data_IF_485572431198
#
_entry.id   IF_485572431198
#
_cell.length_a   1.000
_cell.length_b   1.000
_cell.length_c   1.000
_cell.angle_alpha   90.00
_cell.angle_beta   90.00
_cell.angle_gamma   90.00
#
_symmetry.space_group_name_H-M   'P 1'
#
loop_
_entity.id
_entity.type
_entity.pdbx_description
1 polymer ?
#
# COMPACT_ATOMS: atom_id res chain seq x y z
N UNK A 1 -3.05 -24.00 -3.05
CA UNK A 1 -2.44 -23.06 -2.92
C UNK A 1 -3.55 -22.93 -1.61
N UNK A 2 -2.74 -21.64 -0.84
CA UNK A 2 -3.56 -22.07 0.87
C UNK A 2 -4.82 -20.62 0.68
N UNK A 3 -5.72 -20.40 1.40
CA UNK A 3 -6.58 -19.59 1.48
C UNK A 3 -5.93 -18.26 1.90
N UNK A 4 -5.12 -17.78 2.09
CA UNK A 4 -4.56 -16.17 2.48
C UNK A 4 -3.74 -16.21 1.54
N UNK A 5 -3.30 -16.81 0.56
CA UNK A 5 -2.72 -16.31 -1.04
C UNK A 5 -3.58 -15.69 -1.74
N UNK A 6 -4.70 -16.72 -1.69
CA UNK A 6 -6.09 -16.16 -2.52
C UNK A 6 -6.60 -14.68 -2.18
N UNK A 7 -6.53 -14.34 -0.90
CA UNK A 7 -6.50 -12.99 -0.39
C UNK A 7 -5.94 -11.71 -1.02
N UNK A 8 -4.29 -12.51 -1.19
CA UNK A 8 -3.74 -11.10 -1.18
C UNK A 8 -3.65 -11.42 -2.53
N UNK A 9 -3.85 -12.00 -3.57
CA UNK A 9 -4.29 -12.14 -5.11
C UNK A 9 -5.53 -11.32 -5.53
N UNK A 10 -6.57 -11.44 -4.61
CA UNK A 10 -7.97 -10.55 -5.00
C UNK A 10 -7.41 -9.40 -4.69
N UNK A 11 -6.60 -8.75 -3.68
CA UNK A 11 -6.82 -7.82 -3.29
C UNK A 11 -5.42 -7.05 -4.73
N UNK A 12 -4.28 -7.36 -5.12
CA UNK A 12 -3.14 -6.46 -5.84
C UNK A 12 -3.86 -6.79 -7.18
N UNK A 13 -4.96 -7.67 -7.86
CA UNK A 13 -5.80 -7.64 -9.08
C UNK A 13 -7.28 -7.21 -8.72
N UNK A 14 -7.62 -6.64 -7.43
CA UNK A 14 -8.49 -5.55 -7.49
C UNK A 14 -8.19 -4.18 -7.69
N UNK A 15 -6.53 -4.03 -6.81
CA UNK A 15 -6.17 -2.55 -6.99
C UNK A 15 -5.68 -2.43 -8.63
N UNK A 16 -5.37 -3.59 -9.37
CA UNK A 16 -5.16 -3.62 -10.71
C UNK A 16 -5.95 -2.73 -11.83
N UNK A 17 -7.40 -3.59 -11.05
CA UNK A 17 -8.84 -3.44 -12.10
C UNK A 17 -9.51 -2.11 -11.74
N UNK A 18 -9.10 -1.16 -10.32
CA UNK A 18 -9.46 -0.21 -9.88
C UNK A 18 -11.06 -0.62 -9.11
N UNK A 19 -11.10 -1.85 -8.77
CA UNK A 19 -12.38 -2.54 -8.12
C UNK A 19 -12.37 -2.17 -6.69
N UNK A 20 -12.38 -0.84 -6.48
CA UNK A 20 -12.42 -0.11 -4.84
C UNK A 20 -13.51 -1.18 -4.13
N UNK A 21 -14.35 -1.64 -4.33
CA UNK A 21 -15.56 -2.24 -3.46
C UNK A 21 -15.02 -3.75 -3.03
N UNK A 22 -14.04 -4.31 -4.22
CA UNK A 22 -13.49 -5.38 -3.55
C UNK A 22 -12.77 -5.03 -2.44
N UNK A 23 -11.75 -4.52 -2.63
CA UNK A 23 -10.76 -3.93 -1.78
C UNK A 23 -11.27 -2.92 -0.15
N UNK A 24 -12.57 -2.52 -0.19
CA UNK A 24 -12.98 -2.49 0.66
C UNK A 24 -13.45 -3.61 1.98
N UNK A 25 -14.07 -4.73 0.91
CA UNK A 25 -14.68 -5.82 1.57
C UNK A 25 -13.82 -6.77 2.00
N UNK A 26 -12.43 -6.67 1.32
CA UNK A 26 -11.32 -7.72 2.24
C UNK A 26 -10.62 -7.07 3.11
N UNK A 27 -10.55 -5.85 3.30
CA UNK A 27 -9.99 -5.18 4.58
C UNK A 27 -11.11 -4.98 5.97
N UNK A 28 -9.96 -5.05 7.04
CA UNK A 28 -10.90 -5.34 8.49
C UNK A 28 -11.11 -3.71 8.54
N UNK A 29 -11.69 -3.45 9.49
CA UNK A 29 -12.50 -2.51 9.83
C UNK A 29 -11.09 -1.96 10.68
N UNK A 30 -10.50 -2.55 11.74
CA UNK A 30 -9.59 -2.45 12.25
C UNK A 30 -8.28 -2.54 11.13
N UNK A 31 -8.13 -2.47 10.21
CA UNK A 31 -7.10 -2.46 9.56
C UNK A 31 -5.93 -1.54 9.61
N UNK A 32 -4.78 -1.63 10.08
CA UNK A 32 -3.78 -1.23 9.67
C UNK A 32 -3.04 -1.13 8.75
N UNK A 33 -2.42 0.23 7.98
CA UNK A 33 -1.49 0.68 7.08
C UNK A 33 0.11 1.14 7.72
N UNK A 34 1.33 0.38 7.77
CA UNK A 34 2.25 0.98 7.96
C UNK A 34 3.42 0.80 6.94
N UNK A 35 4.37 2.17 7.05
CA UNK A 35 4.64 2.57 5.57
C UNK A 35 6.16 3.05 6.81
N UNK A 36 7.30 2.03 6.78
CA UNK A 36 8.60 1.98 7.74
C UNK A 36 9.48 2.97 7.18
N UNK A 37 9.18 4.38 7.36
CA UNK A 37 10.49 5.41 6.51
C UNK A 37 10.62 6.20 7.81
N UNK A 38 11.33 7.16 8.12
CA UNK A 38 11.93 7.85 9.30
C UNK A 38 11.46 8.86 8.72
N UNK A 39 10.92 9.67 7.20
CA UNK A 39 10.60 10.85 6.81
C UNK A 39 10.12 10.91 5.77
N UNK A 40 8.78 11.05 5.22
CA UNK A 40 8.07 10.85 3.88
C UNK A 40 6.76 11.41 4.09
N UNK A 41 5.91 11.70 2.97
CA UNK A 41 4.68 12.38 2.71
C UNK A 41 3.46 10.98 3.60
N UNK A 42 3.82 9.56 3.55
CA UNK A 42 2.85 8.93 3.74
C UNK A 42 3.86 8.38 5.12
N UNK A 43 4.75 8.53 5.91
CA UNK A 43 5.90 7.79 6.83
C UNK A 43 4.65 8.11 7.91
N UNK A 44 4.49 6.76 8.85
CA UNK A 44 3.62 6.17 9.58
C UNK A 44 3.08 4.75 9.62
N UNK A 45 2.53 4.93 10.86
CA UNK A 45 1.05 4.20 10.64
C UNK A 45 -0.56 4.57 10.86
N UNK A 46 -1.39 4.26 10.25
CA UNK A 46 -2.66 4.37 9.81
C UNK A 46 -3.19 3.27 10.41
N UNK A 47 -4.48 3.82 11.19
CA UNK A 47 -5.22 2.98 12.01
C UNK A 47 -6.75 3.06 11.31
N UNK A 48 -7.38 1.92 11.04
CA UNK A 48 -8.61 1.92 10.54
C UNK A 48 -8.99 1.91 9.31
N UNK A 49 -10.03 0.94 8.43
CA UNK A 49 -9.57 0.84 7.31
C UNK A 49 -10.31 2.22 6.47
N UNK A 50 -11.22 3.23 7.22
CA UNK A 50 -11.90 4.97 6.52
C UNK A 50 -10.27 5.26 6.43
N UNK A 51 -8.92 5.28 7.41
CA UNK A 51 -7.77 6.39 6.86
C UNK A 51 -7.45 5.96 5.83
N UNK A 52 -7.20 4.34 5.01
CA UNK A 52 -6.62 3.83 3.77
C UNK A 52 -7.44 3.98 3.05
N UNK A 53 -8.64 4.14 3.00
CA UNK A 53 -9.62 4.15 1.75
C UNK A 53 -9.80 6.11 1.62
N UNK A 54 -10.58 6.75 2.35
CA UNK A 54 -10.27 8.07 2.13
C UNK A 54 -9.29 9.20 2.32
N UNK A 55 -8.09 8.43 3.15
CA UNK A 55 -7.30 9.40 2.92
C UNK A 55 -6.20 8.85 2.15
N UNK A 56 -5.75 8.08 2.49
CA UNK A 56 -4.23 7.98 1.91
C UNK A 56 -4.49 7.53 0.28
N UNK A 57 -5.55 6.46 -0.31
CA UNK A 57 -6.14 6.47 -1.51
C UNK A 57 -6.02 7.60 -2.51
N UNK A 58 -7.14 8.36 -1.75
CA UNK A 58 -7.30 9.78 -2.55
C UNK A 58 -5.66 10.59 -2.54
N UNK A 59 -5.22 10.78 -1.70
CA UNK A 59 -3.77 11.15 -1.98
C UNK A 59 -2.89 10.73 -2.58
N UNK A 60 -2.61 9.49 -2.83
CA UNK A 60 -1.91 8.74 -3.79
C UNK A 60 -2.38 9.02 -5.36
N UNK A 61 -4.15 8.63 -4.96
CA UNK A 61 -4.61 8.97 -6.53
C UNK A 61 -4.85 10.35 -7.02
N UNK A 62 -4.10 11.45 -6.44
CA UNK A 62 -4.31 12.92 -7.06
C UNK A 62 -2.97 13.38 -7.69
N UNK A 63 -1.91 12.80 -7.27
CA UNK A 63 -0.93 12.41 -7.13
C UNK A 63 -0.19 11.60 -9.16
N UNK A 64 -0.96 10.72 -9.31
CA UNK A 64 -0.99 10.08 -10.67
C UNK A 64 -1.33 10.75 -11.52
N UNK A 65 -1.02 10.30 -12.99
CA UNK A 65 -1.91 10.14 -13.90
C UNK A 65 -2.56 9.16 -14.40
N UNK A 66 -4.00 9.22 -14.12
CA UNK A 66 -5.18 8.32 -13.41
C UNK A 66 -5.35 7.05 -14.74
N UNK A 67 -4.56 8.28 -16.61
CA UNK A 67 -4.77 7.50 -17.85
C UNK A 67 -3.58 6.41 -18.43
N UNK A 68 -2.22 6.40 -17.41
CA UNK A 68 -1.29 5.67 -17.65
C UNK A 68 -0.99 5.07 -16.80
N UNK A 69 -1.14 5.50 -15.40
CA UNK A 69 -0.81 4.63 -14.24
C UNK A 69 -1.26 3.21 -13.97
N UNK A 70 -0.76 1.96 -13.83
CA UNK A 70 -1.38 0.53 -13.79
C UNK A 70 -0.84 0.52 -12.22
N UNK A 71 -1.25 0.57 -11.44
CA UNK A 71 -0.94 -0.13 -9.90
C UNK A 71 -0.91 -1.93 -10.04
N UNK A 72 -0.12 -2.19 -8.81
CA UNK A 72 0.11 -3.58 -9.01
C UNK A 72 0.03 -4.15 -10.23
N UNK A 73 0.29 -3.65 -11.20
CA UNK A 73 0.70 -3.95 -12.81
C UNK A 73 1.11 -5.55 -12.80
N UNK A 74 2.18 -5.65 -11.83
CA UNK A 74 2.67 -7.12 -11.68
C UNK A 74 2.81 -7.39 -10.11
N UNK A 75 2.66 -8.79 -9.60
CA UNK A 75 2.92 -9.00 -8.14
C UNK A 75 3.53 -10.44 -8.40
N UNK A 76 4.43 -10.46 -7.45
CA UNK A 76 4.32 -12.01 -7.06
C UNK A 76 4.50 -12.41 -5.44
N UNK A 77 3.68 -13.30 -4.85
CA UNK A 77 3.84 -13.98 -3.84
C UNK A 77 5.04 -14.63 -3.61
N UNK A 78 6.38 -13.89 -2.59
CA UNK A 78 7.46 -14.50 -2.46
C UNK A 78 7.07 -15.55 -1.30
N UNK A 79 6.68 -15.41 -0.29
CA UNK A 79 6.32 -16.61 0.78
C UNK A 79 4.90 -16.04 2.07
N UNK A 80 4.54 -17.22 1.85
CA UNK A 80 3.63 -17.27 3.34
C UNK A 80 4.02 -18.59 4.85
N UNK A 81 3.41 -17.75 5.02
CA UNK A 81 3.88 -18.41 7.03
C UNK A 81 2.77 -18.01 8.04
N UNK A 82 1.88 -18.65 8.51
CA UNK A 82 0.55 -19.03 9.45
C UNK A 82 -0.15 -17.96 8.27
N UNK A 83 -0.19 -16.87 9.50
CA UNK A 83 -1.44 -15.67 8.43
C UNK A 83 -0.55 -14.81 8.20
N UNK A 84 0.61 -14.69 7.80
CA UNK A 84 1.80 -13.71 6.82
C UNK A 84 2.16 -13.88 4.88
N UNK A 85 1.85 -13.23 4.63
CA UNK A 85 2.39 -12.68 3.58
C UNK A 85 2.98 -11.87 2.75
N UNK A 86 4.34 -12.49 2.12
CA UNK A 86 5.33 -11.57 1.56
C UNK A 86 5.06 -11.39 0.68
N UNK A 87 5.17 -10.47 -0.22
CA UNK A 87 5.06 -10.43 -1.80
C UNK A 87 5.92 -8.83 -2.23
N UNK A 88 6.04 -9.15 -3.58
CA UNK A 88 6.57 -8.18 -4.15
C UNK A 88 5.42 -7.43 -5.38
N UNK A 89 5.28 -5.94 -5.29
CA UNK A 89 3.92 -5.63 -6.21
C UNK A 89 5.01 -4.65 -7.00
N UNK A 90 4.37 -4.32 -8.43
CA UNK A 90 4.83 -3.18 -9.34
C UNK A 90 4.01 -2.59 -10.10
N UNK A 91 4.16 -1.09 -9.76
CA UNK A 91 3.32 0.32 -10.59
C UNK A 91 4.17 -0.34 -11.67
N UNK A 92 3.77 0.70 -12.68
CA UNK A 92 4.46 1.12 -13.80
C UNK A 92 3.05 2.44 -14.94
N UNK A 93 3.57 3.35 -15.47
CA UNK A 93 3.08 4.68 -15.65
C UNK A 93 3.84 5.90 -14.97
N UNK A 94 2.87 6.63 -15.02
CA UNK A 94 3.40 8.07 -14.65
C UNK A 94 2.58 8.73 -13.81
N UNK A 95 3.38 9.84 -13.14
CA UNK A 95 2.65 11.15 -12.56
C UNK A 95 2.13 11.90 -12.65
N UNK A 96 1.69 13.18 -12.14
CA UNK A 96 1.07 14.04 -12.59
C UNK A 96 2.18 15.25 -12.81
N UNK A 97 3.31 14.70 -12.44
CA UNK A 97 4.58 15.77 -12.56
C UNK A 97 5.11 15.40 -14.11
N UNK A 98 4.62 14.55 -14.38
CA UNK A 98 5.23 13.91 -15.73
C UNK A 98 6.10 13.12 -15.66
N UNK A 99 7.22 12.75 -14.73
CA UNK A 99 7.72 11.71 -14.21
C UNK A 99 7.36 10.41 -14.29
N UNK A 100 7.96 9.26 -14.85
CA UNK A 100 7.63 7.61 -14.39
C UNK A 100 7.77 7.49 -13.01
N UNK A 101 6.53 6.61 -12.42
CA UNK A 101 6.33 6.08 -11.42
C UNK A 101 6.18 4.71 -11.71
N UNK A 102 7.40 4.11 -12.42
CA UNK A 102 7.87 2.60 -12.12
C UNK A 102 8.11 2.17 -10.67
N UNK A 103 7.23 2.18 -9.80
CA UNK A 103 7.43 1.66 -8.00
C UNK A 103 7.51 0.27 -7.73
N UNK A 104 8.81 -0.31 -6.76
CA UNK A 104 8.43 -1.61 -6.17
C UNK A 104 8.17 -1.54 -4.81
N UNK A 105 7.56 -2.26 -5.08
CA UNK A 105 6.73 -2.47 -2.81
C UNK A 105 7.47 -3.99 -3.07
N UNK A 106 8.12 -4.01 -1.43
CA UNK A 106 7.71 -4.63 -0.82
C UNK A 106 6.86 -5.14 0.57
N UNK A 107 5.55 -5.74 0.19
CA UNK A 107 4.60 -5.89 1.24
C UNK A 107 4.85 -7.20 2.26
N UNK A 108 4.57 -6.91 3.27
CA UNK A 108 3.94 -8.06 4.55
C UNK A 108 2.55 -7.89 4.89
N UNK A 109 1.84 -8.48 4.33
CA UNK A 109 0.33 -8.75 4.25
C UNK A 109 0.18 -9.70 5.83
N UNK A 110 -0.73 -9.41 6.51
CA UNK A 110 -1.08 -9.93 7.80
C UNK A 110 -2.91 -10.41 7.50
N UNK A 111 -3.41 -11.19 7.66
CA UNK A 111 -4.55 -11.58 6.66
C UNK A 111 -5.31 -13.02 8.23
N UNK A 112 -6.63 -12.74 8.84
CA UNK A 112 -6.92 -12.71 10.06
C UNK A 112 -8.57 -13.20 9.33
N UNK A 113 -9.11 -14.29 9.45
CA UNK A 113 -10.20 -15.07 9.25
C UNK A 113 -11.02 -14.26 7.75
N UNK A 114 -9.82 -14.23 7.02
CA UNK A 114 -10.06 -14.25 5.22
C UNK A 114 -10.31 -12.65 5.75
N UNK A 115 -9.67 -11.77 6.01
CA UNK A 115 -9.75 -9.99 5.91
C UNK A 115 -8.50 -9.58 6.25
N UNK A 116 -7.73 -8.82 5.47
CA UNK A 116 -6.63 -8.21 5.63
C UNK A 116 -6.85 -7.03 6.58
N UNK A 117 -6.02 -7.37 7.83
CA UNK A 117 -5.67 -6.79 9.37
C UNK A 117 -5.05 -5.32 9.10
N UNK A 118 -3.19 -6.07 8.05
CA UNK A 118 -2.37 -5.00 8.42
C UNK A 118 -1.81 -5.31 6.78
N UNK A 119 -1.17 -4.32 6.40
CA UNK A 119 -0.08 -4.31 5.14
C UNK A 119 1.34 -3.09 5.78
N UNK A 120 2.38 -3.84 5.54
CA UNK A 120 3.37 -3.13 5.99
C UNK A 120 4.10 -2.85 4.55
N UNK A 121 4.07 -1.51 4.32
CA UNK A 121 4.52 -1.24 2.97
C UNK A 121 5.94 -0.58 2.94
N UNK A 122 6.77 -1.00 1.72
CA UNK A 122 8.35 -0.31 1.57
C UNK A 122 8.07 -0.31 0.39
N UNK A 123 8.49 0.69 0.06
CA UNK A 123 9.22 1.08 -1.41
C UNK A 123 10.67 2.05 -1.74
N UNK A 124 10.69 2.42 -2.74
CA UNK A 124 11.74 3.15 -2.95
C UNK A 124 10.88 4.51 -2.84
N UNK A 125 11.24 5.18 -1.43
CA UNK A 125 10.92 6.93 -1.13
C UNK A 125 11.34 8.03 -2.41
N UNK A 126 12.96 7.81 -2.74
CA UNK A 126 13.64 8.98 -3.51
C UNK A 126 12.44 9.01 -4.59
N UNK A 127 12.14 7.79 -5.20
CA UNK A 127 11.35 7.74 -6.47
C UNK A 127 10.06 8.25 -5.86
N UNK A 128 9.20 8.27 -5.00
CA UNK A 128 8.30 8.59 -4.87
C UNK A 128 7.60 10.19 -4.07
N UNK A 129 9.22 10.59 -3.83
CA UNK A 129 9.36 11.82 -2.92
C UNK A 129 9.44 12.79 -4.72
N UNK A 130 10.32 12.18 -5.87
CA UNK A 130 10.80 12.68 -6.67
C UNK A 130 9.49 12.98 -7.79
N UNK A 131 8.75 11.69 -7.80
CA UNK A 131 7.62 11.36 -8.84
C UNK A 131 6.08 12.70 -8.53
N UNK A 132 5.97 11.51 -7.31
CA UNK A 132 4.08 12.05 -7.17
C UNK A 132 4.08 12.70 -5.88
N UNK A 133 5.14 13.29 -5.05
CA UNK A 133 5.22 13.97 -3.74
C UNK A 133 5.54 15.42 -3.88
N UNK A 134 6.75 15.85 -4.66
CA UNK A 134 7.04 17.46 -4.88
C UNK A 134 6.89 17.67 -3.47
N UNK A 135 6.01 18.74 -3.51
CA UNK A 135 6.04 20.09 -2.26
C UNK A 135 4.12 19.25 -1.34
N UNK A 136 4.54 18.28 -1.85
CA UNK A 136 2.95 17.87 -1.30
C UNK A 136 3.28 17.93 0.20
N UNK A 137 2.19 18.33 1.42
CA UNK A 137 2.30 18.14 3.31
C UNK A 137 2.31 16.40 3.34
N UNK A 138 2.93 16.59 4.34
CA UNK A 138 2.73 15.30 4.98
C UNK A 138 1.76 14.91 5.92
N UNK A 139 1.11 13.92 5.36
CA UNK A 139 -0.11 12.95 5.84
C UNK A 139 0.42 12.98 7.26
N UNK A 140 -0.75 13.37 8.39
CA UNK A 140 0.01 12.97 9.46
C UNK A 140 -0.51 11.56 10.28
N UNK A 141 0.39 11.13 10.66
CA UNK A 141 0.12 9.20 11.06
C UNK A 141 -0.74 9.57 12.21
N UNK A 142 -1.73 8.25 12.30
CA UNK A 142 -1.82 7.80 13.90
C UNK A 142 -0.55 8.21 15.03
N UNK A 143 0.16 7.34 14.44
CA UNK A 143 1.50 6.86 14.95
C UNK A 143 2.99 6.68 14.27
N UNK A 144 3.94 7.72 15.04
CA UNK A 144 4.87 8.11 14.12
C UNK A 144 5.27 6.83 13.92
N UNK A 145 5.95 6.47 12.60
CA UNK A 145 6.91 5.28 12.70
C UNK A 145 8.48 5.57 13.80
N UNK A 146 8.07 4.38 13.96
CA UNK A 146 9.50 4.00 15.18
C UNK A 146 9.88 2.35 15.29
N UNK A 147 11.16 1.87 15.13
CA UNK A 147 11.47 0.74 15.47
C UNK A 147 10.87 0.60 16.78
N UNK A 148 11.14 1.12 17.99
CA UNK A 148 11.33 0.44 19.01
C UNK A 148 9.60 0.94 19.66
N UNK A 149 8.57 1.39 18.75
CA UNK A 149 7.10 1.07 18.81
C UNK A 149 6.37 0.26 18.16
N UNK A 150 6.94 -0.66 17.03
CA UNK A 150 6.65 -1.80 16.63
C UNK A 150 7.23 -2.97 16.20
N UNK A 151 6.75 -4.44 17.00
CA UNK A 151 7.06 -5.53 16.90
C UNK A 151 6.61 -6.11 15.75
N UNK A 152 7.84 -6.04 14.61
CA UNK A 152 7.33 -6.85 13.75
C UNK A 152 7.20 -8.38 14.15
#
# INVERSE_FOLDING_TARGET
MSKISNVAKIFYTSISNGNIEIIENLLSDDFELIVPMEEGVLSGQYKGKNRFLEDILPLVFSCVDSKEIVFCKNFKIINEFENTIISIAQNDGFALSGKPYNQIYLHIMTVRNGKIVRLIECFDSALANEALWGNSKNLQPDIPFSIKNNNL
#
